data_IF_981996409720
#
_entry.id   IF_981996409720
#
_cell.length_a   1.000
_cell.length_b   1.000
_cell.length_c   1.000
_cell.angle_alpha   90.00
_cell.angle_beta   90.00
_cell.angle_gamma   90.00
#
_symmetry.space_group_name_H-M   'P 1'
#
loop_
_entity.id
_entity.type
_entity.pdbx_description
1 polymer ?
#
# COMPACT_ATOMS: atom_id res chain seq x y z
N UNK A 1 -3.96 -0.65 29.02
CA UNK A 1 -4.34 -1.07 27.88
C UNK A 1 -3.84 -0.74 26.47
N UNK A 2 -3.49 -1.64 25.53
CA UNK A 2 -2.88 -1.43 24.28
C UNK A 2 -3.54 -0.73 23.47
N UNK A 3 -2.65 0.90 23.15
CA UNK A 3 -3.92 1.36 22.08
C UNK A 3 -3.22 1.46 20.84
N UNK A 4 -3.72 1.35 19.48
CA UNK A 4 -3.06 1.35 18.24
C UNK A 4 -4.21 1.89 17.52
N UNK A 5 -3.39 2.70 16.12
CA UNK A 5 -4.10 3.66 15.78
C UNK A 5 -3.59 3.48 14.07
N UNK A 6 -4.63 3.67 13.28
CA UNK A 6 -3.85 4.75 12.14
C UNK A 6 -4.30 6.08 11.96
N UNK A 7 -2.89 6.60 11.19
CA UNK A 7 -3.16 7.88 10.86
C UNK A 7 -3.06 8.23 9.24
N UNK A 8 -3.29 9.53 9.10
CA UNK A 8 -3.23 9.94 7.47
C UNK A 8 -4.33 11.25 7.66
N UNK A 9 -4.75 11.55 6.34
CA UNK A 9 -5.17 12.37 5.95
C UNK A 9 -6.14 12.18 4.56
N UNK A 10 -7.11 12.35 4.04
CA UNK A 10 -8.37 11.97 4.80
C UNK A 10 -8.48 10.86 5.27
N UNK A 11 -9.14 10.61 6.75
CA UNK A 11 -8.98 9.05 7.68
C UNK A 11 -10.23 8.77 7.76
N UNK A 12 -11.65 9.38 7.63
CA UNK A 12 -12.54 9.16 8.08
C UNK A 12 -13.31 7.76 7.64
N UNK A 13 -12.83 7.49 6.70
CA UNK A 13 -13.41 6.49 5.56
C UNK A 13 -12.65 4.75 5.83
N UNK A 14 -11.25 5.37 6.67
CA UNK A 14 -10.81 3.94 6.55
C UNK A 14 -11.52 3.17 7.57
N UNK A 15 -11.27 1.87 6.66
CA UNK A 15 -12.12 0.88 7.49
C UNK A 15 -10.93 -0.36 8.43
N UNK A 16 -9.87 0.37 8.49
CA UNK A 16 -8.89 -0.01 9.50
C UNK A 16 -9.43 -0.12 10.68
N UNK A 17 -10.45 0.77 11.76
CA UNK A 17 -10.85 0.60 12.88
C UNK A 17 -11.74 -0.37 12.66
N UNK A 18 -12.78 -0.63 11.96
CA UNK A 18 -13.49 -1.67 11.98
C UNK A 18 -12.85 -3.08 12.08
N UNK A 19 -12.27 -3.16 11.30
CA UNK A 19 -11.09 -4.71 11.06
C UNK A 19 -10.46 -4.95 12.31
N UNK A 20 -9.72 -3.97 12.83
CA UNK A 20 -9.04 -4.59 13.95
C UNK A 20 -9.73 -4.83 15.60
N UNK A 21 -10.80 -4.13 15.44
CA UNK A 21 -12.08 -4.04 16.39
C UNK A 21 -12.28 -5.86 16.31
N UNK A 22 -12.60 -5.98 14.75
CA UNK A 22 -13.21 -7.77 15.06
C UNK A 22 -12.41 -8.38 15.49
N UNK A 23 -11.20 -8.36 14.72
CA UNK A 23 -9.71 -8.38 14.95
C UNK A 23 -9.40 -8.95 16.52
N UNK A 24 -9.14 -7.75 17.33
CA UNK A 24 -9.16 -8.03 18.91
C UNK A 24 -10.18 -8.88 18.90
N UNK A 25 -11.33 -8.22 19.03
CA UNK A 25 -12.61 -9.26 19.71
C UNK A 25 -12.70 -10.74 19.10
N UNK A 26 -12.33 -11.43 18.08
CA UNK A 26 -12.04 -12.96 18.17
C UNK A 26 -10.54 -12.99 18.46
N UNK A 27 -9.48 -12.26 18.83
CA UNK A 27 -8.47 -13.02 19.31
C UNK A 27 -8.50 -12.70 21.14
N UNK A 28 -9.46 -12.40 21.17
CA UNK A 28 -9.96 -12.41 22.67
C UNK A 28 -8.89 -11.10 23.40
N UNK A 29 -8.54 -10.37 22.66
CA UNK A 29 -7.16 -8.77 23.00
C UNK A 29 -7.56 -8.06 24.05
N UNK A 30 -7.06 -7.52 24.77
CA UNK A 30 -7.48 -6.31 25.79
C UNK A 30 -6.72 -5.45 24.84
N UNK A 31 -7.01 -5.02 23.39
CA UNK A 31 -6.55 -3.68 23.12
C UNK A 31 -7.66 -2.68 22.12
N UNK A 32 -7.66 -1.12 21.87
CA UNK A 32 -8.23 -0.56 21.28
C UNK A 32 -7.69 0.07 20.03
N UNK A 33 -7.97 0.06 19.12
CA UNK A 33 -7.35 0.29 17.70
C UNK A 33 -8.65 1.62 16.87
N UNK A 34 -7.69 2.71 16.63
CA UNK A 34 -8.51 4.28 16.58
C UNK A 34 -7.94 5.20 15.11
N UNK A 35 -8.77 5.79 14.26
CA UNK A 35 -8.22 6.77 13.30
C UNK A 35 -8.11 7.88 14.30
N UNK A 36 -7.14 8.15 13.74
CA UNK A 36 -6.28 9.92 14.04
C UNK A 36 -5.76 10.53 12.82
N UNK A 37 -6.82 12.15 12.46
CA UNK A 37 -6.46 12.57 11.69
C UNK A 37 -5.26 13.20 11.84
N UNK A 38 -4.67 13.69 10.82
CA UNK A 38 -3.41 14.31 10.84
C UNK A 38 -3.15 15.23 9.91
N UNK A 39 -3.32 16.52 9.46
CA UNK A 39 -3.54 17.29 8.55
C UNK A 39 -2.40 17.72 7.92
N UNK A 40 -1.61 18.27 8.87
CA UNK A 40 -0.10 18.72 8.26
C UNK A 40 1.36 18.06 9.02
N UNK A 41 2.69 17.98 8.44
CA UNK A 41 3.53 17.45 8.77
C UNK A 41 3.97 18.19 10.32
N UNK A 42 3.54 19.18 10.72
CA UNK A 42 3.96 19.67 12.34
C UNK A 42 2.73 18.54 13.01
N UNK A 43 2.03 18.23 13.14
CA UNK A 43 1.16 17.05 13.63
C UNK A 43 1.48 15.92 13.68
N UNK A 44 2.18 15.61 12.85
CA UNK A 44 2.49 13.87 12.46
C UNK A 44 3.78 14.10 13.62
N UNK A 45 4.89 15.39 13.23
CA UNK A 45 5.77 14.86 14.56
C UNK A 45 5.36 15.21 15.61
N UNK A 46 4.40 15.51 16.31
CA UNK A 46 3.63 15.87 17.34
C UNK A 46 3.44 14.22 18.07
N UNK A 47 2.67 13.96 16.62
CA UNK A 47 2.05 12.57 17.35
C UNK A 47 3.54 11.55 17.38
N UNK A 48 4.29 11.52 16.70
CA UNK A 48 5.50 10.76 16.56
C UNK A 48 6.42 10.48 18.24
N UNK A 49 6.51 12.01 18.69
CA UNK A 49 6.79 12.61 20.12
C UNK A 49 5.81 11.71 21.42
N UNK A 50 4.49 11.99 21.06
CA UNK A 50 3.36 11.54 21.65
C UNK A 50 3.40 9.69 21.88
N UNK A 51 4.14 9.04 20.95
CA UNK A 51 3.93 7.82 20.53
C UNK A 51 5.61 8.01 21.20
N UNK A 52 6.31 8.09 21.48
CA UNK A 52 7.41 7.96 22.36
C UNK A 52 7.32 8.37 23.67
N UNK A 53 6.23 9.18 24.37
CA UNK A 53 6.06 9.21 25.47
C UNK A 53 4.87 8.05 26.07
N UNK A 54 4.36 7.47 25.21
CA UNK A 54 3.04 7.22 25.42
C UNK A 54 3.53 5.52 26.18
N UNK A 55 3.10 5.19 27.18
CA UNK A 55 3.19 3.81 28.08
C UNK A 55 1.55 2.96 27.40
N UNK A 56 1.21 3.63 26.29
CA UNK A 56 -0.13 2.76 25.76
C UNK A 56 -0.52 2.34 24.47
N UNK A 57 0.06 3.05 23.19
CA UNK A 57 0.60 3.47 22.27
C UNK A 57 2.12 2.16 21.77
N UNK A 58 1.26 1.00 21.34
CA UNK A 58 2.11 0.27 20.79
C UNK A 58 2.47 0.01 19.84
N UNK A 59 1.89 0.85 19.03
CA UNK A 59 1.92 0.86 17.44
C UNK A 59 1.18 1.61 16.47
N UNK A 60 1.24 1.98 15.56
CA UNK A 60 0.26 2.42 14.31
C UNK A 60 0.39 2.63 12.67
N UNK A 61 -0.50 2.27 11.94
CA UNK A 61 -0.46 2.37 10.64
C UNK A 61 -0.53 3.59 10.22
N UNK A 62 0.41 3.86 9.14
CA UNK A 62 0.59 4.82 8.61
C UNK A 62 -0.04 5.06 7.24
N UNK A 63 -0.96 6.07 6.75
CA UNK A 63 -1.18 6.33 5.27
C UNK A 63 -1.39 7.28 4.38
N UNK A 64 -1.75 7.20 3.53
CA UNK A 64 -1.69 8.95 2.81
C UNK A 64 -1.77 10.44 4.03
N UNK A 65 -1.03 11.07 3.40
CA UNK A 65 0.12 11.31 2.05
C UNK A 65 1.37 10.82 3.34
N UNK A 66 1.50 10.44 4.26
CA UNK A 66 2.52 10.66 5.23
C UNK A 66 3.50 9.32 5.33
N UNK A 67 3.16 7.84 4.36
CA UNK A 67 4.08 6.61 4.15
C UNK A 67 5.87 7.36 3.98
N UNK A 68 5.90 8.35 3.00
CA UNK A 68 7.34 8.84 2.72
C UNK A 68 7.65 10.16 3.80
N UNK A 69 6.78 10.71 4.01
CA UNK A 69 7.14 11.53 5.19
C UNK A 69 7.81 10.84 6.50
N UNK A 70 7.00 10.11 6.61
CA UNK A 70 7.54 9.78 8.24
C UNK A 70 9.06 8.82 8.38
N UNK A 71 9.65 8.55 7.64
CA UNK A 71 10.83 8.07 6.99
C UNK A 71 12.13 8.74 7.96
N UNK A 72 11.69 10.41 8.15
CA UNK A 72 12.94 11.19 8.79
C UNK A 72 12.67 11.04 10.36
N UNK A 73 11.38 10.78 10.83
CA UNK A 73 10.98 10.60 12.40
C UNK A 73 10.92 9.71 13.04
N UNK A 74 11.50 8.44 12.52
CA UNK A 74 11.66 7.26 13.02
C UNK A 74 13.09 6.90 13.32
N UNK A 75 13.66 5.58 14.09
CA UNK A 75 14.49 5.56 14.72
C UNK A 75 15.44 4.50 13.36
N UNK A 76 14.71 3.72 13.28
CA UNK A 76 15.31 2.19 12.44
C UNK A 76 14.11 2.01 11.67
N UNK A 77 14.18 0.91 10.93
CA UNK A 77 13.24 0.50 9.37
C UNK A 77 13.43 -0.33 8.89
N UNK A 78 12.75 -1.81 8.58
CA UNK A 78 12.39 -2.50 7.98
C UNK A 78 13.52 -2.38 6.84
N UNK A 79 13.82 -3.62 5.61
CA UNK A 79 14.65 -3.61 4.32
C UNK A 79 13.84 -2.90 3.17
N UNK A 80 12.31 -3.53 3.50
CA UNK A 80 11.38 -2.92 2.23
C UNK A 80 11.30 -1.44 2.90
N UNK A 81 10.94 -1.46 3.81
CA UNK A 81 10.54 0.46 3.91
C UNK A 81 11.90 1.46 3.99
N UNK A 82 13.10 0.59 3.99
CA UNK A 82 14.49 1.55 3.35
C UNK A 82 14.29 1.25 2.30
N UNK A 83 14.53 -0.11 1.38
CA UNK A 83 14.38 0.09 -0.40
C UNK A 83 13.25 1.07 -1.02
N UNK A 84 12.12 0.53 -0.36
CA UNK A 84 10.94 1.52 -1.03
C UNK A 84 11.18 3.00 -0.55
N UNK A 85 11.55 3.58 0.47
CA UNK A 85 11.26 4.58 1.47
C UNK A 85 10.07 5.26 1.55
N UNK A 86 9.21 3.74 2.17
CA UNK A 86 7.66 3.79 2.67
C UNK A 86 7.44 3.11 3.38
N UNK A 87 6.33 3.73 4.59
CA UNK A 87 6.08 3.26 6.04
C UNK A 87 5.00 2.96 5.72
N UNK A 88 4.08 2.24 6.14
CA UNK A 88 2.98 1.97 6.46
C UNK A 88 2.28 1.21 7.82
N UNK A 89 3.83 0.72 8.77
CA UNK A 89 3.24 0.41 9.93
C UNK A 89 4.65 0.84 10.93
N UNK A 90 4.43 1.69 12.20
CA UNK A 90 5.03 1.59 12.97
C UNK A 90 4.66 0.76 14.26
N UNK A 91 6.27 0.10 14.85
CA UNK A 91 5.79 -0.43 16.39
C UNK A 91 6.71 0.50 17.53
N UNK A 92 6.30 0.97 18.65
CA UNK A 92 6.99 1.52 19.83
C UNK A 92 7.75 0.52 20.44
N UNK A 93 8.91 0.74 20.92
CA UNK A 93 9.63 -0.59 22.04
C UNK A 93 10.57 0.41 22.17
N UNK A 94 10.40 0.46 23.89
CA UNK A 94 11.54 1.12 24.72
C UNK A 94 11.99 3.03 24.41
N UNK A 95 10.50 3.26 23.98
CA UNK A 95 10.61 4.81 23.44
C UNK A 95 11.39 5.17 21.79
N UNK A 96 11.64 3.76 21.24
CA UNK A 96 12.24 3.89 20.05
C UNK A 96 11.07 3.52 18.92
N UNK A 97 10.85 3.80 17.87
CA UNK A 97 10.21 3.77 16.73
C UNK A 97 10.44 2.88 15.50
N UNK A 98 10.48 2.02 15.02
CA UNK A 98 10.33 1.04 14.46
C UNK A 98 9.70 1.49 12.82
N UNK A 99 9.95 1.29 12.34
CA UNK A 99 9.19 1.19 10.73
C UNK A 99 8.90 0.25 10.31
N UNK A 100 8.26 -0.25 9.64
CA UNK A 100 8.15 -1.55 8.39
C UNK A 100 7.03 -0.96 7.02
N UNK A 101 7.08 -1.63 6.28
CA UNK A 101 6.68 -1.58 4.87
C UNK A 101 5.39 -2.91 5.15
N UNK A 102 4.21 -3.23 5.18
CA UNK A 102 3.59 -3.96 5.46
C UNK A 102 2.94 -4.14 4.23
N UNK A 103 2.58 -2.59 3.08
CA UNK A 103 1.75 -3.26 2.14
C UNK A 103 2.18 -3.84 0.64
N UNK A 104 3.92 -4.25 0.64
CA UNK A 104 4.62 -5.22 0.33
C UNK A 104 3.84 -6.91 0.44
N UNK A 105 3.90 -7.02 1.66
CA UNK A 105 3.32 -8.58 2.06
C UNK A 105 2.02 -8.50 1.82
N UNK A 106 1.40 -7.58 2.13
CA UNK A 106 -0.12 -7.67 1.41
C UNK A 106 -0.17 -7.97 0.08
N UNK A 107 0.32 -7.11 -1.08
CA UNK A 107 0.71 -7.36 -2.14
C UNK A 107 1.05 -8.80 -2.58
N UNK A 108 2.05 -9.21 -1.86
CA UNK A 108 2.74 -10.55 -2.17
C UNK A 108 1.42 -11.51 -2.16
N UNK A 109 0.45 -10.89 -1.03
CA UNK A 109 -0.65 -12.37 -0.93
C UNK A 109 -1.88 -12.41 -2.04
N UNK A 110 -2.38 -10.74 -1.98
CA UNK A 110 -3.17 -10.76 -3.30
C UNK A 110 -2.66 -11.20 -4.66
N UNK A 111 -1.38 -11.31 -4.71
CA UNK A 111 -1.02 -11.87 -6.53
C UNK A 111 -1.28 -13.34 -6.15
N UNK A 112 -0.56 -14.32 -4.96
CA UNK A 112 -0.71 -14.91 -4.64
C UNK A 112 -2.09 -15.70 -4.93
N UNK A 113 -2.88 -15.08 -4.16
CA UNK A 113 -4.36 -16.18 -3.91
C UNK A 113 -4.90 -15.70 -5.43
N UNK A 114 -4.58 -14.86 -5.88
CA UNK A 114 -5.48 -14.68 -7.27
C UNK A 114 -4.81 -15.06 -8.37
N UNK A 115 -3.71 -15.97 -8.18
CA UNK A 115 -2.37 -16.83 -8.94
C UNK A 115 -1.97 -15.83 -10.06
N UNK A 116 -1.66 -14.63 -9.85
CA UNK A 116 -1.18 -13.90 -10.89
C UNK A 116 0.23 -14.14 -11.30
N UNK A 117 0.93 -14.19 -12.15
CA UNK A 117 1.81 -14.27 -12.39
C UNK A 117 2.58 -12.92 -12.95
N UNK A 118 3.67 -12.64 -12.16
CA UNK A 118 4.50 -11.18 -12.68
C UNK A 118 5.67 -11.29 -13.62
N UNK A 119 6.22 -13.13 -13.46
CA UNK A 119 7.21 -13.16 -14.24
C UNK A 119 7.11 -12.59 -15.71
N UNK A 120 8.49 -12.16 -16.62
CA UNK A 120 8.21 -11.63 -17.76
C UNK A 120 7.33 -10.90 -18.67
N UNK A 121 6.24 -9.94 -17.42
CA UNK A 121 5.13 -8.97 -17.66
C UNK A 121 4.99 -7.86 -17.82
N UNK A 122 4.80 -7.31 -18.84
CA UNK A 122 4.67 -6.07 -18.90
C UNK A 122 3.99 -5.23 -17.79
N UNK A 123 4.11 -3.93 -17.14
CA UNK A 123 3.51 -3.49 -16.33
C UNK A 123 3.27 -2.08 -15.90
N UNK A 124 2.00 -1.47 -16.14
CA UNK A 124 1.42 -0.01 -16.02
C UNK A 124 1.42 0.37 -14.76
N UNK A 125 2.15 0.97 -13.91
CA UNK A 125 1.59 1.57 -12.60
C UNK A 125 1.22 3.28 -12.43
N UNK A 126 0.20 3.26 -12.37
CA UNK A 126 -0.47 4.26 -12.09
C UNK A 126 -0.13 5.01 -10.99
N UNK A 127 0.62 6.39 -10.15
CA UNK A 127 0.83 6.93 -9.50
C UNK A 127 2.50 7.19 -9.30
N UNK A 128 2.80 7.79 -8.54
CA UNK A 128 4.37 7.85 -8.38
C UNK A 128 4.68 8.24 -6.64
N UNK A 129 4.00 7.86 -5.76
CA UNK A 129 3.93 8.03 -4.34
C UNK A 129 3.84 6.43 -3.41
N UNK A 130 3.89 6.04 -2.15
CA UNK A 130 4.79 5.41 -1.09
C UNK A 130 4.32 4.43 -1.59
N UNK A 131 3.05 3.82 -1.93
CA UNK A 131 2.12 2.75 -2.50
C UNK A 131 2.99 2.26 -3.76
N UNK A 132 2.55 3.04 -5.04
CA UNK A 132 3.49 2.85 -5.62
C UNK A 132 5.05 2.20 -6.09
N UNK A 133 5.55 3.15 -5.09
CA UNK A 133 7.24 2.54 -4.56
C UNK A 133 7.18 1.23 -4.24
N UNK A 134 6.42 0.77 -3.06
CA UNK A 134 6.02 -0.97 -3.07
C UNK A 134 5.92 -1.60 -3.99
N UNK A 135 4.58 -1.37 -4.69
CA UNK A 135 4.52 -1.88 -5.82
C UNK A 135 5.57 -2.28 -7.33
N UNK A 136 6.66 -1.30 -7.60
CA UNK A 136 7.07 -1.39 -8.13
C UNK A 136 8.66 -1.79 -7.55
N UNK A 137 8.87 -2.25 -6.73
CA UNK A 137 9.88 -3.37 -5.85
C UNK A 137 9.62 -4.55 -5.92
N UNK A 138 7.94 -4.56 -5.79
CA UNK A 138 7.41 -6.21 -5.62
C UNK A 138 7.22 -6.62 -7.59
N UNK A 139 6.99 -5.98 -8.12
CA UNK A 139 7.19 -6.28 -9.45
C UNK A 139 8.60 -6.33 -10.19
N UNK A 140 9.94 -5.86 -9.04
CA UNK A 140 10.84 -6.23 -9.82
C UNK A 140 11.60 -7.14 -8.96
N UNK A 141 11.32 -7.71 -7.92
CA UNK A 141 11.57 -8.49 -7.32
C UNK A 141 10.91 -10.33 -7.69
N UNK A 142 9.59 -10.13 -8.16
CA UNK A 142 9.07 -11.37 -9.08
C UNK A 142 9.16 -11.29 -10.71
N UNK A 143 10.41 -10.47 -11.16
CA UNK A 143 11.16 -10.50 -12.22
C UNK A 143 10.33 -9.92 -13.26
N UNK A 144 9.34 -8.79 -13.50
CA UNK A 144 8.73 -8.32 -14.17
C UNK A 144 9.65 -8.20 -14.77
N UNK A 145 9.43 -7.76 -16.84
CA UNK A 145 9.78 -7.13 -17.75
C UNK A 145 9.93 -6.26 -17.91
N UNK A 146 8.81 -5.66 -17.87
CA UNK A 146 8.74 -3.54 -17.89
C UNK A 146 8.25 -3.26 -16.85
N UNK A 147 8.02 -2.26 -16.58
CA UNK A 147 7.39 -1.04 -15.92
C UNK A 147 7.70 0.14 -16.17
N UNK A 148 6.12 0.63 -16.76
CA UNK A 148 5.93 1.93 -17.12
C UNK A 148 5.36 2.91 -16.02
N UNK A 149 5.50 3.67 -15.50
CA UNK A 149 5.15 5.00 -14.64
C UNK A 149 4.36 5.59 -15.45
N UNK A 150 3.25 6.03 -15.03
CA UNK A 150 2.03 6.99 -15.38
C UNK A 150 1.93 7.89 -14.19
N UNK A 151 2.12 8.77 -14.37
CA UNK A 151 1.65 10.00 -13.27
C UNK A 151 1.54 11.20 -13.65
N UNK A 152 1.17 12.43 -12.41
CA UNK A 152 1.34 13.49 -13.04
C UNK A 152 2.62 14.03 -12.20
N UNK A 153 3.50 13.65 -11.39
CA UNK A 153 4.53 14.16 -10.74
C UNK A 153 5.76 13.36 -11.34
N UNK A 154 5.90 14.05 -12.71
CA UNK A 154 7.71 14.20 -13.74
C UNK A 154 8.53 13.69 -12.58
N UNK A 155 8.86 14.70 -11.21
CA UNK A 155 10.30 14.45 -10.75
C UNK A 155 10.02 13.27 -9.59
N UNK A 156 8.79 12.75 -9.07
CA UNK A 156 8.86 12.33 -8.41
C UNK A 156 9.28 10.57 -9.08
N UNK A 157 8.23 10.48 -10.59
CA UNK A 157 8.60 9.26 -10.83
C UNK A 157 10.04 9.28 -11.59
N UNK A 158 10.93 10.60 -12.04
CA UNK A 158 12.16 10.18 -12.17
C UNK A 158 12.91 9.76 -11.44
N UNK A 159 12.83 10.32 -9.70
CA UNK A 159 13.24 9.72 -8.65
C UNK A 159 13.44 8.16 -8.52
N UNK A 160 11.80 7.43 -8.55
CA UNK A 160 11.61 6.09 -8.37
C UNK A 160 12.70 5.52 -9.36
N UNK A 161 12.34 6.41 -10.50
CA UNK A 161 13.19 5.21 -11.67
C UNK A 161 14.72 5.64 -11.21
N UNK A 162 15.34 6.14 -10.86
CA UNK A 162 16.72 6.50 -10.27
C UNK A 162 17.58 5.16 -9.38
N UNK A 163 16.08 5.69 -8.01
CA UNK A 163 16.19 4.80 -7.19
C UNK A 163 16.20 3.22 -7.51
N UNK A 164 15.40 3.01 -8.26
CA UNK A 164 15.34 1.68 -8.62
C UNK A 164 16.26 1.10 -9.22
N UNK A 165 16.35 1.63 -10.18
CA UNK A 165 17.89 1.18 -11.63
C UNK A 165 19.00 0.75 -10.92
N UNK A 166 19.52 1.01 -9.48
CA UNK A 166 20.46 0.83 -8.84
C UNK A 166 19.91 -0.70 -8.39
N UNK A 167 18.85 -1.69 -8.17
CA UNK A 167 18.36 -2.47 -7.23
C UNK A 167 19.20 -3.27 -8.31
N UNK A 168 18.51 -3.52 -9.79
CA UNK A 168 18.25 -4.37 -10.44
C UNK A 168 17.90 -4.07 -12.13
N UNK A 169 19.31 -4.31 -12.83
CA UNK A 169 19.59 -4.74 -14.21
C UNK A 169 18.17 -5.15 -15.47
N UNK A 170 17.63 -6.21 -14.46
CA UNK A 170 16.68 -7.29 -15.79
C UNK A 170 15.67 -6.60 -16.02
N UNK A 171 14.82 -5.65 -15.05
CA UNK A 171 13.73 -5.48 -14.97
C UNK A 171 14.07 -3.80 -15.95
N UNK A 172 13.15 -3.18 -16.85
CA UNK A 172 12.94 -2.03 -17.41
C UNK A 172 12.05 -1.11 -16.39
N UNK A 173 12.44 -0.19 -16.01
CA UNK A 173 11.75 1.12 -15.99
C UNK A 173 11.58 2.45 -16.11
N UNK A 174 10.87 2.90 -16.67
CA UNK A 174 10.56 4.39 -17.88
C UNK A 174 9.27 4.86 -17.20
N UNK A 175 9.45 6.42 -17.75
CA UNK A 175 8.37 7.00 -17.39
C UNK A 175 7.28 6.30 -18.90
N UNK A 176 5.75 6.26 -18.18
CA UNK A 176 4.83 5.80 -19.39
C UNK A 176 4.88 6.82 -20.83
N UNK A 177 4.37 6.07 -22.22
CA UNK A 177 4.94 6.89 -23.08
C UNK A 177 3.48 6.31 -23.96
N UNK A 178 3.05 7.00 -24.84
CA UNK A 178 1.74 6.21 -25.88
C UNK A 178 2.70 5.65 -26.70
N UNK A 179 4.18 5.31 -27.20
CA UNK A 179 4.56 4.51 -28.46
C UNK A 179 4.95 2.98 -27.56
N UNK A 180 4.00 2.65 -26.93
CA UNK A 180 4.07 0.84 -26.76
C UNK A 180 3.13 -0.11 -27.04
N UNK A 181 3.03 -1.46 -27.54
CA UNK A 181 2.12 -2.31 -27.85
C UNK A 181 1.13 -2.05 -27.12
N UNK A 182 -0.03 -1.91 -27.58
CA UNK A 182 -1.47 -2.25 -27.09
C UNK A 182 -1.95 -3.55 -26.32
N UNK A 183 -1.33 -4.36 -26.20
CA UNK A 183 -1.31 -5.51 -26.34
C UNK A 183 -0.39 -6.16 -24.55
N UNK A 184 -1.16 -7.11 -24.00
CA UNK A 184 -0.56 -7.91 -22.83
C UNK A 184 0.18 -6.74 -21.69
N UNK A 185 -0.65 -6.10 -21.42
CA UNK A 185 -0.02 -5.28 -20.01
C UNK A 185 -0.96 -5.81 -18.86
N UNK A 186 0.02 -5.39 -17.68
CA UNK A 186 -1.20 -5.29 -16.49
C UNK A 186 -1.10 -3.66 -15.91
N UNK A 187 -1.99 -3.57 -15.81
CA UNK A 187 -3.04 -2.55 -15.06
C UNK A 187 -2.52 -2.05 -13.46
N UNK A 188 -1.79 -1.34 -12.40
CA UNK A 188 -1.33 -1.42 -11.08
C UNK A 188 -1.62 -0.24 -10.51
N UNK A 189 -3.33 0.08 -10.31
CA UNK A 189 -3.95 1.63 -10.04
C UNK A 189 -2.92 1.42 -8.64
N UNK A 190 -1.98 2.79 -8.29
CA UNK A 190 -1.62 3.23 -6.46
C UNK A 190 -2.36 4.45 -6.14
N UNK A 191 -3.03 5.06 -7.31
CA UNK A 191 -3.70 6.55 -7.00
C UNK A 191 -5.16 6.53 -6.25
N UNK A 192 -5.16 7.62 -5.88
CA UNK A 192 -6.73 7.83 -5.23
C UNK A 192 -7.74 7.57 -6.85
N UNK A 193 -7.64 7.38 -8.03
CA UNK A 193 -8.37 6.82 -9.16
C UNK A 193 -9.29 6.33 -8.18
N UNK A 194 -10.57 6.28 -9.05
CA UNK A 194 -11.93 5.53 -8.56
C UNK A 194 -12.12 6.11 -6.60
N UNK A 195 -11.83 6.94 -5.90
CA UNK A 195 -12.22 7.10 -4.41
C UNK A 195 -12.74 8.24 -4.70
N UNK A 196 -12.93 9.00 -5.40
CA UNK A 196 -13.74 10.28 -6.05
C UNK A 196 -14.30 10.86 -6.94
N UNK A 197 -15.98 10.76 -7.42
CA UNK A 197 -16.09 10.68 -8.63
C UNK A 197 -15.09 12.39 -9.19
N UNK A 198 -15.34 12.27 -10.43
CA UNK A 198 -14.52 13.62 -11.33
C UNK A 198 -13.09 13.76 -11.44
N UNK A 199 -12.21 12.76 -10.52
CA UNK A 199 -11.03 13.10 -10.85
C UNK A 199 -10.27 12.09 -11.84
N UNK A 200 -9.57 12.53 -12.69
CA UNK A 200 -8.67 12.40 -13.74
C UNK A 200 -8.87 11.43 -14.90
N UNK A 201 -9.77 11.50 -15.62
CA UNK A 201 -10.22 11.66 -17.32
C UNK A 201 -9.35 11.92 -18.05
N UNK A 202 -8.02 12.45 -17.94
CA UNK A 202 -6.87 12.27 -18.64
C UNK A 202 -5.63 11.49 -18.39
N UNK A 203 -5.73 10.94 -16.84
CA UNK A 203 -4.96 9.84 -16.75
C UNK A 203 -5.72 8.68 -17.78
N UNK A 204 -7.01 7.92 -17.62
CA UNK A 204 -7.31 7.41 -18.05
C UNK A 204 -7.60 7.42 -19.30
N UNK A 205 -7.55 8.35 -20.34
CA UNK A 205 -7.57 8.69 -22.23
C UNK A 205 -6.20 8.31 -22.36
N UNK A 206 -5.28 8.27 -21.29
CA UNK A 206 -3.65 8.09 -22.52
C UNK A 206 -3.84 6.43 -22.24
N UNK A 207 -4.53 5.78 -21.74
CA UNK A 207 -4.12 4.05 -21.62
C UNK A 207 -5.67 3.17 -22.36
N UNK A 208 -6.47 4.31 -22.70
CA UNK A 208 -7.81 3.66 -23.05
C UNK A 208 -8.03 2.96 -23.69
N UNK A 209 -6.91 2.47 -24.89
CA UNK A 209 -6.46 1.67 -26.05
C UNK A 209 -6.01 0.21 -25.92
N UNK A 210 -5.58 0.54 -24.47
CA UNK A 210 -4.95 -0.75 -23.97
C UNK A 210 -5.88 -1.63 -23.37
N UNK A 211 -5.55 -2.84 -24.03
CA UNK A 211 -6.08 -3.99 -23.57
C UNK A 211 -5.29 -4.77 -22.54
N UNK A 212 -5.65 -4.93 -21.23
CA UNK A 212 -4.76 -5.34 -20.05
C UNK A 212 -5.19 -6.48 -19.76
N UNK A 213 -4.08 -8.06 -19.69
CA UNK A 213 -4.47 -9.27 -19.35
C UNK A 213 -4.95 -8.95 -17.51
N UNK A 214 -4.61 -7.94 -16.57
CA UNK A 214 -5.05 -7.88 -15.59
C UNK A 214 -4.97 -6.24 -15.26
N UNK A 215 -5.97 -5.82 -14.42
CA UNK A 215 -6.10 -4.61 -13.93
C UNK A 215 -6.34 -5.30 -12.22
N UNK A 216 -5.39 -4.15 -11.41
CA UNK A 216 -4.94 -4.42 -10.06
C UNK A 216 -5.25 -2.69 -9.34
N UNK A 217 -6.79 -3.13 -8.87
CA UNK A 217 -6.65 -1.73 -7.94
C UNK A 217 -7.03 -1.97 -6.56
N UNK A 218 -5.64 -1.18 -6.01
CA UNK A 218 -5.22 -1.63 -4.50
C UNK A 218 -6.05 -0.85 -3.78
N UNK A 219 -7.09 -0.19 -4.13
CA UNK A 219 -8.79 0.72 -3.45
C UNK A 219 -9.24 -0.44 -3.02
N UNK A 220 -9.82 -0.44 -2.12
CA UNK A 220 -10.95 -1.08 -1.60
C UNK A 220 -12.44 -0.64 -1.51
N UNK A 221 -12.60 0.81 -1.21
CA UNK A 221 -13.57 1.13 -1.16
C UNK A 221 -14.95 1.79 -2.07
N UNK A 222 -14.49 1.47 -3.56
CA UNK A 222 -15.60 2.74 -4.59
C UNK A 222 -15.22 1.35 -5.49
N UNK A 223 -16.77 1.12 -6.16
CA UNK A 223 -16.69 0.64 -8.13
C UNK A 223 -15.84 1.93 -8.92
N UNK A 224 -15.54 0.94 -9.64
CA UNK A 224 -13.96 1.16 -10.17
C UNK A 224 -14.56 2.32 -11.53
N UNK A 225 -13.80 2.88 -11.85
CA UNK A 225 -13.62 3.79 -13.19
C UNK A 225 -12.68 3.02 -14.24
N UNK A 226 -12.11 2.00 -13.66
CA UNK A 226 -11.25 1.33 -14.89
C UNK A 226 -12.39 0.14 -15.29
N UNK A 227 -13.31 0.18 -15.24
CA UNK A 227 -14.67 -0.62 -15.79
C UNK A 227 -14.97 -0.33 -17.04
N UNK A 228 -14.62 0.68 -17.47
CA UNK A 228 -14.40 1.05 -19.22
C UNK A 228 -13.76 0.86 -19.55
N UNK A 229 -12.45 0.11 -19.18
CA UNK A 229 -10.98 -0.35 -20.20
C UNK A 229 -11.84 -1.75 -20.75
N UNK A 230 -10.43 -1.93 -21.78
CA UNK A 230 -10.69 -3.36 -22.06
C UNK A 230 -9.39 -4.32 -21.06
N UNK A 231 -10.16 -5.55 -20.53
CA UNK A 231 -9.32 -6.48 -19.50
C UNK A 231 -9.66 -7.67 -19.70
N UNK A 232 -9.18 -8.19 -19.17
CA UNK A 232 -9.52 -9.76 -19.13
C UNK A 232 -10.27 -10.05 -17.44
N UNK A 233 -9.42 -9.62 -16.61
CA UNK A 233 -9.60 -9.89 -15.17
C UNK A 233 -9.29 -8.30 -14.59
N UNK A 234 -10.22 -8.11 -13.70
CA UNK A 234 -9.97 -7.07 -12.21
C UNK A 234 -10.41 -7.81 -11.29
N UNK A 235 -8.91 -7.32 -10.33
CA UNK A 235 -8.90 -7.06 -8.55
C UNK A 235 -9.15 -6.04 -8.22
N UNK A 236 -9.54 -5.92 -7.09
CA UNK A 236 -9.69 -4.91 -6.36
C UNK A 236 -8.73 -5.45 -4.62
N UNK A 237 -8.62 -4.32 -3.90
CA UNK A 237 -7.35 -4.16 -2.97
C UNK A 237 -7.59 -4.67 -1.35
N UNK A 238 -8.58 -5.44 -1.56
CA UNK A 238 -9.19 -6.19 -0.12
C UNK A 238 -8.46 -7.37 0.28
N UNK A 239 -7.59 -8.14 -0.44
CA UNK A 239 -6.81 -9.04 -0.13
C UNK A 239 -5.15 -8.38 0.74
N UNK A 240 -4.82 -7.34 -0.23
CA UNK A 240 -3.68 -6.48 -0.18
C UNK A 240 -4.46 -5.58 1.51
N UNK A 241 -5.24 -5.20 1.96
CA UNK A 241 -5.67 -4.35 3.24
C UNK A 241 -5.97 -5.67 3.72
N UNK A 242 -6.15 -6.66 3.91
CA UNK A 242 -6.56 -7.63 4.89
C UNK A 242 -5.03 -8.31 5.72
N UNK A 243 -4.18 -8.63 4.78
CA UNK A 243 -3.06 -8.63 4.87
C UNK A 243 -1.70 -8.05 5.55
N UNK A 244 -1.96 -6.66 4.76
CA UNK A 244 -1.37 -5.81 5.53
C UNK A 244 -1.88 -5.65 6.59
N UNK A 245 -2.38 -6.08 7.29
CA UNK A 245 -3.39 -6.02 8.75
C UNK A 245 -2.79 -6.47 9.63
N UNK A 246 -2.99 -7.61 9.12
CA UNK A 246 -2.32 -9.22 9.54
C UNK A 246 -1.27 -8.86 9.88
N UNK A 247 -0.29 -8.44 8.96
CA UNK A 247 1.54 -8.13 9.44
C UNK A 247 1.37 -7.51 10.22
N UNK A 248 0.77 -6.46 10.57
CA UNK A 248 0.84 -5.72 11.30
C UNK A 248 0.53 -5.93 12.97
N UNK A 249 -0.38 -6.63 12.85
CA UNK A 249 -0.99 -7.47 13.90
C UNK A 249 0.30 -8.15 14.30
N UNK A 250 1.30 -9.02 13.49
CA UNK A 250 2.36 -9.86 14.02
C UNK A 250 3.42 -9.20 14.74
N UNK A 251 3.78 -8.13 13.53
CA UNK A 251 4.46 -7.04 14.26
C UNK A 251 4.47 -6.50 15.76
N UNK A 252 3.47 -5.98 15.50
CA UNK A 252 2.98 -5.37 17.55
C UNK A 252 2.78 -6.32 18.38
N UNK A 253 2.39 -7.47 17.94
CA UNK A 253 2.51 -8.68 19.33
C UNK A 253 3.64 -9.57 19.27
N UNK A 254 4.58 -9.42 18.28
CA UNK A 254 6.01 -10.25 18.37
C UNK A 254 6.10 -11.50 17.88
N UNK A 255 4.22 -12.22 17.36
CA UNK A 255 3.78 -13.06 17.44
C UNK A 255 3.11 -13.54 16.06
N UNK A 256 3.17 -14.78 15.27
CA UNK A 256 2.15 -14.98 13.98
C UNK A 256 0.82 -15.04 14.89
N UNK A 257 0.48 -14.71 15.43
CA UNK A 257 -1.20 -14.40 16.00
C UNK A 257 -2.32 -14.60 14.45
N UNK A 258 -1.94 -13.49 13.89
CA UNK A 258 -2.97 -13.70 12.49
C UNK A 258 -3.20 -15.24 11.98
N UNK A 259 -2.46 -16.00 12.33
CA UNK A 259 -2.39 -17.77 11.57
C UNK A 259 -3.76 -18.26 12.62
N UNK A 260 -4.53 -17.36 13.95
CA UNK A 260 -5.48 -17.76 14.15
C UNK A 260 -7.03 -17.07 13.92
N UNK A 261 -6.88 -16.37 12.59
CA UNK A 261 -7.62 -15.79 12.28
C UNK A 261 -8.36 -16.52 11.00
N UNK A 262 -9.48 -16.33 10.56
CA UNK A 262 -10.04 -16.90 9.56
C UNK A 262 -10.62 -15.53 8.56
N UNK A 263 -9.72 -15.85 7.43
CA UNK A 263 -9.36 -14.99 6.34
C UNK A 263 -10.91 -14.86 5.79
N UNK A 264 -11.29 -15.69 5.13
CA UNK A 264 -12.59 -15.96 4.40
C UNK A 264 -13.67 -14.95 5.25
N UNK A 265 -13.73 -15.56 6.45
CA UNK A 265 -14.52 -14.45 7.37
C UNK A 265 -14.66 -12.96 7.34
N UNK A 266 -13.22 -12.76 7.42
CA UNK A 266 -12.72 -11.27 7.79
C UNK A 266 -12.98 -10.74 6.28
N UNK A 267 -12.71 -11.30 5.40
CA UNK A 267 -12.63 -11.15 3.55
C UNK A 267 -14.25 -10.70 3.58
N UNK A 268 -15.30 -11.50 3.77
CA UNK A 268 -16.91 -11.23 3.95
C UNK A 268 -17.24 -9.82 4.87
N UNK A 269 -17.01 -10.12 5.74
CA UNK A 269 -17.27 -8.47 7.10
C UNK A 269 -16.60 -7.06 5.92
N UNK A 270 -15.61 -6.99 5.48
CA UNK A 270 -15.34 -6.10 4.91
C UNK A 270 -15.37 -5.80 3.83
N UNK A 271 -15.62 -6.46 3.00
CA UNK A 271 -16.34 -6.25 1.41
C UNK A 271 -18.11 -6.05 1.52
#
# INVERSE_FOLDING_TARGET
MKKFKVVGFPISQSKSPALFKYIFKSLEIKAEYSAKEIRNSSDLKKFINQCRQSKYIEGSNITMPYKEKISSLIDCYDNIAKLTNSINCIKINDNKILGYNNDYYGFEKLIAINNINLKNTNNIVLGSGGSARTIILNLINNNAKNISILSRNKKTTSKIIKDFKQLNEKTSINIFNNKISYENYNLINCTPIGLKKDTEKNILSQIALINFDTIIDINYLYKNDFLNLCYKKIITGEDMFIFQAFKSLDIWFESKISNKLDYKKIKELIC
#
